data_IF_101796240142
#
_entry.id   IF_101796240142
#
_cell.length_a   1.000
_cell.length_b   1.000
_cell.length_c   1.000
_cell.angle_alpha   90.00
_cell.angle_beta   90.00
_cell.angle_gamma   90.00
#
_symmetry.space_group_name_H-M   'P 1'
#
loop_
_entity.id
_entity.type
_entity.pdbx_description
1 polymer ?
#
# COMPACT_ATOMS: atom_id res chain seq x y z
N UNK A 1 9.49 -33.39 -20.08
CA UNK A 1 11.01 -32.16 -20.13
C UNK A 1 10.24 -30.85 -20.88
N UNK A 2 9.08 -31.04 -21.34
CA UNK A 2 8.58 -29.86 -21.47
C UNK A 2 7.41 -29.31 -20.08
N UNK A 3 6.91 -29.84 -19.70
CA UNK A 3 6.51 -29.62 -18.26
C UNK A 3 7.36 -28.92 -16.99
N UNK A 4 8.37 -29.11 -16.68
CA UNK A 4 9.60 -28.36 -16.16
C UNK A 4 10.01 -26.47 -16.78
N UNK A 5 10.05 -26.83 -18.18
CA UNK A 5 10.39 -25.53 -18.83
C UNK A 5 8.65 -24.80 -18.64
N UNK A 6 7.64 -24.70 -18.50
CA UNK A 6 6.21 -24.26 -18.73
C UNK A 6 6.22 -23.52 -17.17
N UNK A 7 6.64 -24.57 -16.29
CA UNK A 7 6.62 -23.79 -14.99
C UNK A 7 7.77 -23.19 -14.54
N UNK A 8 9.29 -23.49 -15.22
CA UNK A 8 10.34 -22.24 -15.19
C UNK A 8 9.88 -20.91 -15.56
N UNK A 9 8.58 -20.71 -17.00
CA UNK A 9 8.39 -19.63 -17.58
C UNK A 9 7.56 -19.12 -16.71
N UNK A 10 6.74 -19.09 -15.79
CA UNK A 10 5.69 -19.19 -15.37
C UNK A 10 5.97 -18.33 -13.43
N UNK A 11 7.29 -19.00 -13.40
CA UNK A 11 8.10 -18.40 -12.37
C UNK A 11 8.51 -17.02 -12.69
N UNK A 12 9.64 -17.22 -13.63
CA UNK A 12 9.95 -16.35 -14.12
C UNK A 12 9.29 -14.99 -14.38
N UNK A 13 7.82 -14.91 -14.89
CA UNK A 13 7.07 -13.78 -15.55
C UNK A 13 6.61 -13.86 -14.00
N UNK A 14 6.21 -14.39 -13.13
CA UNK A 14 5.46 -13.76 -11.55
C UNK A 14 6.44 -13.20 -10.87
N UNK A 15 7.89 -13.63 -10.81
CA UNK A 15 9.01 -12.46 -10.43
C UNK A 15 9.16 -11.63 -10.68
N UNK A 16 9.26 -11.16 -12.36
CA UNK A 16 9.16 -10.20 -13.01
C UNK A 16 7.88 -8.94 -13.03
N UNK A 17 6.99 -9.77 -12.58
CA UNK A 17 5.86 -9.17 -12.20
C UNK A 17 5.81 -8.59 -10.43
N UNK A 18 6.03 -9.23 -10.09
CA UNK A 18 6.40 -8.57 -8.50
C UNK A 18 7.41 -7.62 -8.58
N UNK A 19 8.45 -7.82 -9.41
CA UNK A 19 9.54 -7.03 -9.33
C UNK A 19 9.45 -5.61 -9.90
N UNK A 20 8.76 -5.69 -11.20
CA UNK A 20 7.80 -4.30 -11.51
C UNK A 20 7.01 -3.87 -10.73
N UNK A 21 5.90 -4.30 -10.17
CA UNK A 21 5.40 -3.95 -9.52
C UNK A 21 5.94 -3.24 -7.79
N UNK A 22 7.12 -4.08 -7.21
CA UNK A 22 7.64 -2.94 -6.46
C UNK A 22 8.12 -1.85 -6.85
N UNK A 23 9.01 -1.81 -7.91
CA UNK A 23 9.66 -0.69 -8.39
C UNK A 23 8.77 0.53 -8.93
N UNK A 24 7.51 0.20 -9.33
CA UNK A 24 6.41 1.28 -9.66
C UNK A 24 5.86 2.00 -8.35
N UNK A 25 5.49 0.66 -7.24
CA UNK A 25 5.61 1.46 -5.58
C UNK A 25 6.38 2.43 -5.35
N UNK A 26 7.39 1.84 -5.29
CA UNK A 26 8.90 2.56 -4.76
C UNK A 26 8.97 3.70 -5.41
N UNK A 27 8.61 4.10 -6.65
CA UNK A 27 8.74 5.04 -7.68
C UNK A 27 7.38 6.03 -7.12
N UNK A 28 6.44 5.60 -6.81
CA UNK A 28 5.15 6.15 -6.41
C UNK A 28 5.25 6.76 -5.56
N UNK A 29 5.86 6.04 -4.00
CA UNK A 29 5.59 6.68 -2.67
C UNK A 29 6.80 7.64 -2.55
N UNK A 30 8.02 7.82 -3.06
CA UNK A 30 9.06 8.74 -3.43
C UNK A 30 8.81 10.18 -4.33
N UNK A 31 7.69 9.69 -5.42
CA UNK A 31 6.69 11.16 -5.49
C UNK A 31 6.21 11.53 -4.60
N UNK A 32 4.85 10.36 -3.97
CA UNK A 32 4.53 11.69 -2.89
C UNK A 32 5.14 11.89 -1.65
N UNK A 33 6.08 11.39 -1.40
CA UNK A 33 6.90 11.81 0.10
C UNK A 33 7.42 13.15 -0.79
N UNK A 34 8.33 13.52 -1.96
CA UNK A 34 8.64 14.68 -2.50
C UNK A 34 7.32 15.53 -2.55
N UNK A 35 6.38 15.33 -3.33
CA UNK A 35 4.72 16.73 -2.91
C UNK A 35 4.69 16.86 -1.88
N UNK A 36 4.40 16.00 -0.71
CA UNK A 36 4.23 16.02 0.60
C UNK A 36 5.24 17.10 1.45
N UNK A 37 6.39 16.66 1.11
CA UNK A 37 7.97 18.02 1.91
C UNK A 37 7.34 18.87 0.89
N UNK A 38 7.20 19.16 -0.63
CA UNK A 38 7.14 20.23 -0.65
C UNK A 38 5.70 21.28 0.06
N UNK A 39 5.17 20.54 0.07
CA UNK A 39 3.39 21.24 0.66
C UNK A 39 3.68 21.67 2.06
N UNK A 40 4.19 21.40 2.66
CA UNK A 40 4.88 21.73 4.41
C UNK A 40 3.80 21.07 5.48
N UNK A 41 2.34 21.50 4.90
CA UNK A 41 1.39 20.64 5.44
C UNK A 41 0.98 19.25 5.36
N UNK A 42 0.41 18.76 5.85
CA UNK A 42 -0.68 16.81 5.52
C UNK A 42 -0.73 16.60 6.64
N UNK A 43 -1.82 15.75 6.63
CA UNK A 43 -2.92 15.13 7.50
C UNK A 43 -2.67 13.13 7.33
N UNK A 44 -2.48 12.55 8.20
CA UNK A 44 -3.09 11.01 7.65
C UNK A 44 -5.00 11.23 8.16
N UNK A 45 -5.29 10.02 6.94
CA UNK A 45 -6.92 9.51 7.40
C UNK A 45 -6.84 7.82 7.83
N UNK A 46 -7.21 7.54 8.08
CA UNK A 46 -7.08 5.87 8.69
C UNK A 46 -8.45 5.75 8.64
N UNK A 47 -8.66 4.41 7.64
CA UNK A 47 -10.02 4.11 7.77
C UNK A 47 -10.34 2.58 7.93
N UNK A 48 -11.29 1.86 8.51
CA UNK A 48 -11.73 0.74 8.67
C UNK A 48 -12.59 0.40 7.65
N UNK A 49 -11.98 -0.28 6.30
CA UNK A 49 -12.98 -1.10 5.49
C UNK A 49 -13.29 -2.74 5.69
N UNK A 50 -14.76 -2.74 6.27
CA UNK A 50 -14.88 -3.97 6.73
C UNK A 50 -14.54 -4.95 5.33
N UNK A 51 -14.24 -5.78 5.52
CA UNK A 51 -13.61 -6.76 4.26
C UNK A 51 -14.51 -8.15 5.02
N UNK A 52 -15.01 -8.60 3.62
CA UNK A 52 -15.64 -10.08 4.15
C UNK A 52 -14.47 -11.16 4.46
N UNK A 53 -13.23 -10.82 4.35
CA UNK A 53 -12.19 -11.65 4.21
C UNK A 53 -11.92 -11.78 5.60
N UNK A 54 -12.55 -11.76 6.37
CA UNK A 54 -12.16 -11.41 8.51
C UNK A 54 -10.99 -11.13 9.02
N UNK A 55 -10.31 -10.26 7.55
CA UNK A 55 -9.23 -9.53 8.17
C UNK A 55 -9.18 -8.25 8.33
N UNK A 56 -9.26 -7.56 9.56
CA UNK A 56 -9.30 -6.32 10.31
C UNK A 56 -7.63 -5.23 9.41
N UNK A 57 -7.88 -4.98 8.63
CA UNK A 57 -7.32 -4.29 7.93
C UNK A 57 -7.56 -2.50 7.56
N UNK A 58 -7.23 -1.76 7.98
CA UNK A 58 -7.26 0.02 7.85
C UNK A 58 -6.57 0.72 6.70
N UNK A 59 -7.10 1.26 5.72
CA UNK A 59 -6.68 1.95 4.67
C UNK A 59 -5.83 3.15 5.21
N UNK A 60 -4.85 3.86 5.11
CA UNK A 60 -4.06 4.88 5.42
C UNK A 60 -3.77 5.44 3.96
N UNK A 61 -4.45 6.68 4.35
CA UNK A 61 -4.47 7.92 3.28
C UNK A 61 -3.82 9.07 3.57
N UNK A 62 -2.96 10.10 3.23
CA UNK A 62 -2.00 10.87 3.42
C UNK A 62 -3.38 12.14 2.51
N UNK A 63 -3.29 12.99 3.06
CA UNK A 63 -3.72 14.48 2.10
C UNK A 63 -2.99 15.57 2.63
N UNK A 64 -2.32 15.98 1.75
CA UNK A 64 -1.69 17.42 1.96
C UNK A 64 -2.06 18.72 1.11
N UNK A 65 -2.25 19.86 0.76
CA UNK A 65 -2.06 21.06 -0.54
C UNK A 65 -1.38 20.52 -1.17
N UNK A 66 -1.66 20.37 -3.11
CA UNK A 66 -0.69 20.84 -3.56
C UNK A 66 0.19 21.23 -3.65
N UNK A 67 1.35 21.49 -4.26
CA UNK A 67 2.55 22.38 -4.29
C UNK A 67 2.33 23.34 -5.28
N UNK A 68 1.58 22.45 -6.29
CA UNK A 68 1.39 23.47 -8.30
C UNK A 68 0.52 24.63 -7.93
N UNK A 69 -1.02 23.85 -6.81
CA UNK A 69 -2.30 24.59 -7.04
C UNK A 69 -3.20 25.34 -5.72
N UNK A 70 -2.31 24.16 -4.57
CA UNK A 70 -2.46 25.07 -3.21
C UNK A 70 -3.89 23.96 -3.07
N UNK A 71 -4.18 23.04 -3.48
CA UNK A 71 -5.37 22.48 -3.75
C UNK A 71 -5.49 21.11 -2.70
N UNK A 72 -6.34 20.49 -1.81
CA UNK A 72 -6.53 19.13 -1.20
C UNK A 72 -6.02 18.12 -2.46
N UNK A 73 -4.83 17.43 -1.83
CA UNK A 73 -4.41 16.04 -2.40
C UNK A 73 -4.92 14.83 -1.62
N UNK A 74 -5.07 14.08 -2.42
CA UNK A 74 -4.99 12.91 -1.24
C UNK A 74 -4.19 11.71 -2.05
N UNK A 75 -3.35 11.00 -1.60
CA UNK A 75 -2.97 9.46 -1.84
C UNK A 75 -3.04 8.15 -1.28
N UNK A 76 -3.87 7.34 -1.05
CA UNK A 76 -3.35 6.20 -1.07
C UNK A 76 -1.98 5.49 -0.35
N UNK A 77 -1.95 5.39 0.63
CA UNK A 77 -0.38 4.78 0.75
C UNK A 77 -0.16 2.89 1.09
N UNK A 78 -1.11 2.75 1.94
CA UNK A 78 -1.09 0.98 2.64
C UNK A 78 -2.02 0.59 3.03
N UNK A 79 -2.65 -0.57 3.21
CA UNK A 79 -3.40 -0.91 3.70
C UNK A 79 -2.42 -0.92 5.54
N UNK A 80 -2.97 -1.13 6.36
CA UNK A 80 -2.59 -1.97 7.85
C UNK A 80 -3.00 -3.06 8.63
N UNK A 81 -2.15 -3.86 8.68
CA UNK A 81 -3.20 -5.26 9.31
C UNK A 81 -3.10 -5.00 10.51
N UNK A 82 -4.32 -5.23 11.22
CA UNK A 82 -4.65 -5.78 12.77
C UNK A 82 -4.57 -6.79 13.24
N UNK A 83 -3.65 -7.09 13.92
CA UNK A 83 -2.86 -8.07 14.70
C UNK A 83 -4.24 -7.80 15.91
N UNK A 84 -5.67 -9.00 15.97
CA UNK A 84 -6.34 -9.01 16.92
C UNK A 84 -5.10 -9.21 18.04
N UNK A 85 -5.30 -9.02 19.06
CA UNK A 85 -4.52 -9.26 20.45
C UNK A 85 -5.88 -9.71 21.03
N UNK A 86 -5.66 -11.23 21.39
CA UNK A 86 -6.84 -12.08 21.85
C UNK A 86 -6.24 -11.89 22.99
N UNK A 87 -7.40 -10.71 23.98
CA UNK A 87 -7.48 -10.64 25.07
C UNK A 87 -7.93 -11.78 26.02
N UNK A 88 -7.02 -12.32 26.91
CA UNK A 88 -6.68 -13.70 27.77
C UNK A 88 -8.33 -13.58 28.31
N UNK A 89 -8.32 -14.85 27.64
CA UNK A 89 -10.09 -15.82 28.25
C UNK A 89 -9.23 -15.55 29.70
N UNK A 90 -10.60 -14.35 30.30
CA UNK A 90 -11.29 -14.38 31.80
C UNK A 90 -11.60 -15.52 32.25
N UNK A 91 -10.88 -16.15 32.72
CA UNK A 91 -11.41 -17.25 33.94
C UNK A 91 -12.45 -16.75 34.77
#
# INVERSE_FOLDING_TARGET
MEILAQENLHYLSKIMCEETIQLMTNKGKDTIMAEVKKAGYFSFSVDSTPDISHTNQLALIIRYASPEYGLPTERFLTFLELKDYSVGKRS
#
